data_IF_489963215819
#
_entry.id   IF_489963215819
#
_cell.length_a   1.000
_cell.length_b   1.000
_cell.length_c   1.000
_cell.angle_alpha   90.00
_cell.angle_beta   90.00
_cell.angle_gamma   90.00
#
_symmetry.space_group_name_H-M   'P 1'
#
loop_
_entity.id
_entity.type
_entity.pdbx_description
1 polymer ?
#
# COMPACT_ATOMS: atom_id res chain seq x y z
N UNK A 1 13.71 21.85 -15.84
CA UNK A 1 13.44 22.76 -15.73
C UNK A 1 11.59 22.67 -15.77
N UNK A 2 10.43 23.00 -15.04
CA UNK A 2 9.15 23.27 -14.73
C UNK A 2 8.26 23.64 -16.14
N UNK A 3 7.46 23.12 -16.91
CA UNK A 3 7.12 24.08 -17.69
C UNK A 3 5.70 24.15 -17.68
N UNK A 4 4.93 23.31 -16.39
CA UNK A 4 3.68 23.66 -15.83
C UNK A 4 3.32 22.38 -15.06
N UNK A 5 1.89 22.12 -14.77
CA UNK A 5 1.32 21.36 -13.94
C UNK A 5 0.15 20.92 -15.16
N UNK A 6 -0.22 19.13 -14.79
CA UNK A 6 -1.36 18.71 -15.30
C UNK A 6 -2.27 19.05 -14.75
N UNK A 7 -3.99 19.26 -14.63
CA UNK A 7 -4.70 18.53 -14.19
C UNK A 7 -5.48 17.50 -14.15
N UNK A 8 -5.50 16.31 -13.14
CA UNK A 8 -6.30 15.53 -12.84
C UNK A 8 -7.45 15.72 -11.69
N UNK A 9 -8.77 15.25 -12.29
CA UNK A 9 -10.00 15.62 -11.25
C UNK A 9 -9.77 14.72 -10.16
N UNK A 10 -10.69 15.80 -8.94
CA UNK A 10 -10.34 14.78 -7.40
C UNK A 10 -11.91 14.52 -7.05
N UNK A 11 -11.73 13.45 -6.75
CA UNK A 11 -13.52 13.37 -6.03
C UNK A 11 -13.79 12.86 -5.05
N UNK A 12 -14.56 12.10 -4.30
CA UNK A 12 -14.64 12.10 -3.08
C UNK A 12 -15.82 11.25 -3.06
N UNK A 13 -15.17 10.15 -1.59
CA UNK A 13 -15.75 8.65 -1.81
C UNK A 13 -15.98 8.78 0.04
N UNK A 14 -17.03 8.70 0.16
CA UNK A 14 -17.40 8.71 2.22
C UNK A 14 -18.94 8.74 2.47
N UNK A 15 -19.02 9.18 3.85
CA UNK A 15 -18.00 8.68 4.80
C UNK A 15 -17.47 7.03 4.55
N UNK A 16 -16.00 6.93 5.24
CA UNK A 16 -16.18 5.36 4.87
C UNK A 16 -15.44 5.42 6.86
N UNK A 17 -16.36 4.86 7.60
CA UNK A 17 -16.33 4.27 8.74
C UNK A 17 -15.35 3.22 8.97
N UNK A 18 -14.54 3.69 10.00
CA UNK A 18 -13.21 2.82 10.09
C UNK A 18 -12.37 2.84 11.24
N UNK A 19 -12.10 2.17 12.34
CA UNK A 19 -11.79 1.93 13.61
C UNK A 19 -12.84 3.53 14.48
N UNK A 20 -13.78 3.47 14.14
CA UNK A 20 -14.72 4.55 14.63
C UNK A 20 -14.70 5.76 14.55
N UNK A 21 -14.07 6.18 13.45
CA UNK A 21 -13.82 7.64 12.71
C UNK A 21 -14.46 7.63 11.21
N UNK A 22 -14.80 8.32 11.09
CA UNK A 22 -15.70 8.99 9.54
C UNK A 22 -14.45 8.74 8.46
N UNK A 23 -14.03 9.07 7.52
CA UNK A 23 -13.28 9.75 6.25
C UNK A 23 -14.38 9.83 5.16
N UNK A 24 -13.66 11.24 4.61
CA UNK A 24 -14.29 11.68 3.12
C UNK A 24 -12.99 11.44 2.57
N UNK A 25 -13.04 10.06 1.42
CA UNK A 25 -11.00 10.10 1.00
C UNK A 25 -11.17 10.72 -0.52
N UNK A 26 -10.30 11.44 -0.79
CA UNK A 26 -10.38 12.49 -1.98
C UNK A 26 -9.44 11.40 -2.82
N UNK A 27 -10.24 11.42 -3.72
CA UNK A 27 -9.35 10.17 -4.80
C UNK A 27 -9.20 10.85 -6.73
N UNK A 28 -8.31 10.70 -6.73
CA UNK A 28 -7.58 11.92 -8.24
C UNK A 28 -7.36 10.95 -9.12
N UNK A 29 -8.48 10.75 -10.05
CA UNK A 29 -8.85 9.29 -11.24
C UNK A 29 -8.78 10.67 -12.33
N UNK A 30 -9.11 9.86 -13.58
CA UNK A 30 -9.56 9.84 -14.67
C UNK A 30 -10.76 9.04 -15.08
N UNK A 31 -10.84 7.79 -14.44
CA UNK A 31 -11.36 6.88 -14.93
C UNK A 31 -12.67 6.45 -14.04
N UNK A 32 -13.65 6.61 -14.98
CA UNK A 32 -15.16 7.00 -15.21
C UNK A 32 -15.63 5.35 -14.14
N UNK A 33 -16.58 5.81 -13.14
CA UNK A 33 -17.04 4.90 -12.26
C UNK A 33 -16.17 4.74 -10.68
N UNK A 34 -15.10 4.98 -10.95
CA UNK A 34 -13.98 4.40 -9.92
C UNK A 34 -14.21 5.25 -8.43
N UNK A 35 -14.88 6.58 -8.23
CA UNK A 35 -14.67 7.36 -7.24
C UNK A 35 -16.59 6.82 -6.79
N UNK A 36 -17.55 6.49 -7.57
CA UNK A 36 -18.72 6.20 -7.33
C UNK A 36 -18.86 4.73 -6.84
N UNK A 37 -17.87 3.57 -7.57
CA UNK A 37 -17.56 2.59 -7.12
C UNK A 37 -17.30 2.54 -5.93
N UNK A 38 -16.13 2.80 -5.34
CA UNK A 38 -15.95 2.85 -4.02
C UNK A 38 -16.79 3.99 -2.51
N UNK A 39 -17.57 4.82 -3.40
CA UNK A 39 -18.39 5.51 -2.07
C UNK A 39 -19.26 4.47 -2.55
N UNK A 40 -19.73 3.31 -3.04
CA UNK A 40 -20.60 2.50 -3.03
C UNK A 40 -20.49 1.58 -1.60
N UNK A 41 -18.86 1.13 -1.98
CA UNK A 41 -18.60 0.14 -0.72
C UNK A 41 -18.38 0.71 0.70
N UNK A 42 -18.06 2.11 0.43
CA UNK A 42 -18.32 2.71 1.77
C UNK A 42 -19.43 2.94 2.31
N UNK A 43 -20.55 3.21 1.63
CA UNK A 43 -21.81 3.10 1.85
C UNK A 43 -22.14 1.71 2.72
N UNK A 44 -21.52 0.30 1.84
CA UNK A 44 -21.96 -0.85 2.30
C UNK A 44 -21.58 -1.26 3.82
N UNK A 45 -20.10 -0.63 4.20
CA UNK A 45 -19.14 -0.74 5.18
C UNK A 45 -20.31 0.14 6.15
N UNK A 46 -20.34 1.50 6.23
CA UNK A 46 -21.06 2.06 7.06
C UNK A 46 -22.52 1.52 7.49
N UNK A 47 -23.49 1.02 6.92
CA UNK A 47 -24.80 0.35 7.12
C UNK A 47 -24.85 -1.21 7.62
N UNK A 48 -23.38 -1.33 7.38
CA UNK A 48 -22.64 -2.74 8.44
C UNK A 48 -21.85 -2.32 9.36
N UNK A 49 -22.15 -1.41 10.53
CA UNK A 49 -21.11 -0.85 11.46
C UNK A 49 -19.48 -0.48 11.60
N UNK A 50 -19.20 -0.66 10.29
CA UNK A 50 -17.95 0.00 10.09
C UNK A 50 -17.14 -1.07 9.54
N UNK A 51 -15.74 -0.73 9.12
CA UNK A 51 -14.27 -1.51 9.50
C UNK A 51 -13.21 -1.45 10.77
N UNK A 52 -12.47 -2.23 10.61
CA UNK A 52 -11.60 -2.22 11.57
C UNK A 52 -10.43 -2.60 10.89
N UNK A 53 -9.27 -1.82 11.67
CA UNK A 53 -7.89 -2.05 11.08
C UNK A 53 -7.06 -2.46 12.07
N UNK A 54 -5.91 -2.94 11.48
CA UNK A 54 -4.79 -3.41 12.37
C UNK A 54 -3.33 -3.78 11.56
N UNK A 55 -2.38 -2.18 12.31
CA UNK A 55 -1.06 -1.95 11.70
C UNK A 55 -0.41 -2.91 12.32
N UNK A 56 0.03 -3.81 11.81
CA UNK A 56 1.07 -4.83 11.86
C UNK A 56 2.65 -4.65 12.01
N UNK A 57 3.14 -3.89 11.12
CA UNK A 57 4.55 -3.76 10.86
C UNK A 57 4.12 -1.74 10.16
N UNK A 58 5.73 -1.50 10.91
CA UNK A 58 5.73 -0.02 10.33
C UNK A 58 7.61 0.31 10.44
N UNK A 59 7.84 0.23 8.93
CA UNK A 59 9.25 0.27 8.46
C UNK A 59 9.55 -0.29 6.95
N UNK A 60 10.29 1.53 6.73
CA UNK A 60 10.64 1.58 5.46
C UNK A 60 11.85 0.61 5.08
N UNK A 61 12.39 0.51 4.14
CA UNK A 61 13.32 -0.41 3.83
C UNK A 61 14.71 0.04 2.39
N UNK A 62 15.93 -0.38 3.15
CA UNK A 62 16.74 -0.13 2.01
C UNK A 62 18.03 -1.09 2.00
N UNK A 63 18.47 -1.78 0.90
CA UNK A 63 18.85 -2.61 0.74
C UNK A 63 20.36 -2.31 -0.15
N UNK A 64 21.63 -1.93 0.48
CA UNK A 64 23.00 -2.04 -0.45
C UNK A 64 23.47 -3.26 -0.87
N UNK A 65 24.15 -3.77 -2.08
CA UNK A 65 25.09 -4.37 -2.13
C UNK A 65 26.38 -4.28 -2.13
N UNK A 66 26.81 -4.82 -1.81
CA UNK A 66 28.79 -4.96 -1.06
C UNK A 66 29.28 -6.60 -2.16
N UNK A 67 30.73 -6.29 -2.18
CA UNK A 67 31.02 -7.77 -2.51
C UNK A 67 32.62 -7.74 -2.02
N UNK A 68 32.93 -8.99 -2.00
CA UNK A 68 34.05 -9.44 -1.63
C UNK A 68 34.95 -10.61 -2.17
N UNK A 69 36.44 -10.72 -2.06
CA UNK A 69 37.29 -11.45 -2.64
C UNK A 69 36.38 -13.40 -2.92
N UNK A 70 35.99 -13.56 -1.18
CA UNK A 70 35.42 -14.88 -1.52
C UNK A 70 33.78 -14.98 -0.86
N UNK A 71 33.39 -16.18 -1.01
CA UNK A 71 31.88 -16.16 -0.16
C UNK A 71 32.62 -16.62 1.49
N UNK A 72 33.24 -17.02 1.59
CA UNK A 72 33.60 -17.00 2.98
C UNK A 72 33.55 -15.86 3.93
N UNK A 73 34.07 -14.70 3.40
CA UNK A 73 34.61 -13.51 3.75
C UNK A 73 32.90 -12.62 3.47
N UNK A 74 32.11 -13.20 2.44
CA UNK A 74 31.06 -12.36 2.13
C UNK A 74 29.90 -12.89 3.60
N UNK A 75 30.11 -14.27 4.20
CA UNK A 75 29.74 -14.89 4.96
C UNK A 75 29.98 -14.52 6.33
N UNK A 76 31.23 -13.88 6.73
CA UNK A 76 31.96 -13.09 7.37
C UNK A 76 31.36 -12.00 8.08
N UNK A 77 30.86 -10.90 6.70
CA UNK A 77 30.31 -9.99 7.01
C UNK A 77 28.41 -9.84 7.55
N UNK A 78 27.93 -11.27 6.84
CA UNK A 78 26.50 -11.39 7.26
C UNK A 78 26.18 -11.26 8.95
N UNK A 79 27.40 -12.63 8.98
CA UNK A 79 27.20 -13.04 10.52
C UNK A 79 27.18 -12.05 11.32
N UNK A 80 28.47 -11.24 11.07
CA UNK A 80 28.72 -9.76 11.92
C UNK A 80 27.52 -9.30 12.27
N UNK A 81 27.25 -8.84 11.17
CA UNK A 81 25.69 -7.90 10.55
C UNK A 81 24.79 -8.04 11.32
N UNK A 82 24.17 -9.09 11.91
CA UNK A 82 22.83 -9.78 12.03
C UNK A 82 23.33 -10.53 13.73
N UNK A 83 24.57 -10.75 13.76
CA UNK A 83 24.48 -10.70 15.42
C UNK A 83 24.11 -9.34 16.22
N UNK A 84 23.09 -10.31 17.18
CA UNK A 84 22.52 -9.67 17.76
C UNK A 84 23.29 -8.82 19.40
N UNK A 85 24.97 -9.01 19.34
CA UNK A 85 25.37 -8.28 20.10
C UNK A 85 26.09 -7.15 19.16
N UNK A 86 26.15 -7.07 18.05
CA UNK A 86 26.75 -5.82 17.20
C UNK A 86 25.37 -4.94 17.00
N UNK A 87 24.29 -5.19 17.11
CA UNK A 87 23.25 -4.56 16.77
C UNK A 87 22.57 -3.25 17.52
N UNK A 88 23.50 -2.92 18.54
CA UNK A 88 23.12 -1.55 19.04
C UNK A 88 24.19 -0.76 18.68
N UNK A 89 25.36 -1.17 18.39
CA UNK A 89 26.32 -0.32 17.75
C UNK A 89 25.94 -0.12 16.43
N UNK A 90 25.73 -1.01 15.51
CA UNK A 90 25.38 -0.91 14.25
C UNK A 90 23.95 0.27 14.40
N UNK A 91 22.70 0.01 15.00
CA UNK A 91 21.60 0.96 15.48
C UNK A 91 21.99 2.49 16.10
N UNK A 92 22.96 2.80 16.48
CA UNK A 92 24.01 4.00 17.07
C UNK A 92 24.36 4.39 15.81
N UNK A 93 25.05 3.93 14.95
CA UNK A 93 25.82 4.35 14.02
C UNK A 93 24.33 4.90 12.80
N UNK A 94 23.39 4.11 12.20
CA UNK A 94 22.01 4.09 11.64
C UNK A 94 21.61 5.50 12.37
N UNK A 95 21.38 5.49 13.46
CA UNK A 95 20.38 6.59 14.10
C UNK A 95 20.79 8.06 14.36
N UNK A 96 21.76 7.98 14.00
CA UNK A 96 22.75 9.43 13.77
C UNK A 96 22.43 10.41 12.65
N UNK A 97 21.74 9.47 11.70
CA UNK A 97 21.31 10.34 11.13
C UNK A 97 20.26 11.00 10.92
N UNK A 98 19.48 10.59 11.85
CA UNK A 98 17.60 11.85 11.86
C UNK A 98 17.62 10.96 13.39
N UNK A 99 16.55 11.89 13.68
CA UNK A 99 15.62 11.74 15.05
C UNK A 99 14.66 10.53 14.81
N UNK A 100 14.29 10.84 13.80
CA UNK A 100 13.29 9.87 13.45
C UNK A 100 13.44 8.34 12.83
N UNK A 101 14.57 8.61 11.88
CA UNK A 101 14.98 7.38 11.91
C UNK A 101 15.81 6.24 13.07
N UNK A 102 14.76 4.86 13.05
CA UNK A 102 15.13 4.22 13.87
C UNK A 102 15.44 2.50 13.34
N UNK A 103 16.70 1.96 13.30
CA UNK A 103 16.80 0.70 12.69
C UNK A 103 16.39 -0.14 13.79
N UNK A 104 15.53 -0.87 12.94
CA UNK A 104 15.19 -2.37 13.17
C UNK A 104 15.13 -3.59 13.41
N UNK A 105 16.15 -4.00 11.96
CA UNK A 105 16.25 -4.90 11.47
C UNK A 105 17.54 -4.97 10.15
N UNK A 106 18.21 -5.76 10.70
CA UNK A 106 19.09 -6.20 9.18
C UNK A 106 19.12 -7.41 8.98
N UNK A 107 18.55 -7.54 7.32
CA UNK A 107 18.53 -9.30 6.94
C UNK A 107 19.41 -9.30 5.44
N UNK A 108 20.28 -9.87 5.90
CA UNK A 108 21.23 -10.26 4.90
C UNK A 108 20.89 -11.54 3.71
N UNK A 109 21.41 -11.48 2.72
CA UNK A 109 21.14 -12.32 1.72
C UNK A 109 22.03 -12.05 0.84
N UNK A 110 22.79 -13.16 0.64
CA UNK A 110 24.03 -13.82 0.10
C UNK A 110 23.74 -14.56 -1.62
N UNK A 111 24.73 -14.21 -2.79
CA UNK A 111 24.77 -14.51 -3.75
C UNK A 111 26.27 -14.66 -4.40
N UNK A 112 26.71 -16.41 -4.14
CA UNK A 112 28.41 -16.01 -4.52
C UNK A 112 29.37 -15.08 -3.13
N UNK A 113 29.64 -14.40 -3.78
CA UNK A 113 30.90 -13.66 -2.87
C UNK A 113 29.90 -11.83 -2.67
N UNK A 114 28.69 -11.94 -3.33
CA UNK A 114 27.65 -10.89 -2.58
C UNK A 114 26.76 -10.28 -1.74
N UNK A 115 26.97 -9.67 -0.54
CA UNK A 115 25.68 -9.65 0.36
C UNK A 115 24.58 -8.36 0.05
N UNK A 116 23.49 -8.79 -0.19
CA UNK A 116 22.86 -7.90 0.17
C UNK A 116 22.20 -7.56 1.51
N UNK A 117 21.93 -6.60 1.77
CA UNK A 117 22.10 -6.03 3.35
C UNK A 117 20.44 -5.40 3.31
N UNK A 118 19.08 -5.51 3.83
CA UNK A 118 18.35 -5.32 4.10
C UNK A 118 17.85 -4.85 5.22
N UNK A 119 18.01 -3.38 4.93
CA UNK A 119 17.77 -2.54 6.40
C UNK A 119 16.53 -2.05 6.36
N UNK A 120 16.21 -2.49 7.89
CA UNK A 120 14.41 -1.88 8.15
C UNK A 120 14.68 -0.94 9.03
N UNK A 121 13.99 0.14 8.53
CA UNK A 121 13.55 1.39 10.00
C UNK A 121 12.47 2.44 9.92
N UNK A 122 11.79 2.44 10.91
CA UNK A 122 10.90 3.44 11.47
C UNK A 122 11.25 4.89 10.65
N UNK A 123 10.36 5.63 10.17
CA UNK A 123 10.57 6.53 9.48
C UNK A 123 9.90 7.85 10.28
N UNK A 124 9.00 8.08 11.12
CA UNK A 124 8.19 8.84 11.88
C UNK A 124 6.86 8.79 10.16
N UNK A 125 6.65 9.99 10.33
CA UNK A 125 5.48 10.79 9.24
C UNK A 125 6.19 10.55 7.92
N UNK A 126 7.30 10.30 7.89
CA UNK A 126 7.85 10.24 6.16
C UNK A 126 7.81 8.70 5.74
N UNK A 127 7.36 8.51 3.95
CA UNK A 127 7.42 7.66 3.79
C UNK A 127 9.19 6.78 4.17
N UNK A 128 10.35 8.02 3.71
CA UNK A 128 11.21 7.95 4.64
C UNK A 128 12.40 7.09 3.50
N UNK A 129 12.19 7.23 2.27
CA UNK A 129 13.32 6.66 1.58
C UNK A 129 14.81 7.67 1.56
N UNK A 130 14.48 8.95 1.59
CA UNK A 130 16.07 9.38 1.88
C UNK A 130 16.65 9.30 3.30
N UNK A 131 15.81 9.35 4.38
CA UNK A 131 16.10 8.95 5.30
C UNK A 131 16.86 7.73 5.70
N UNK A 132 16.48 6.48 5.41
CA UNK A 132 16.70 4.99 5.31
C UNK A 132 17.92 5.37 4.80
N UNK A 133 18.47 5.78 3.57
CA UNK A 133 19.38 5.75 2.65
C UNK A 133 20.80 6.34 3.15
N UNK A 134 20.26 7.36 3.95
CA UNK A 134 21.60 8.10 4.61
C UNK A 134 21.90 7.15 5.90
N UNK A 135 21.28 6.56 7.04
CA UNK A 135 21.49 5.46 8.14
C UNK A 135 21.91 4.69 7.39
N UNK A 136 21.88 4.06 5.91
CA UNK A 136 22.25 3.07 5.72
C UNK A 136 23.76 2.94 5.16
N UNK A 137 24.11 4.79 4.60
CA UNK A 137 25.28 5.09 4.24
C UNK A 137 26.26 5.40 5.36
N UNK A 138 25.70 5.69 6.84
CA UNK A 138 26.74 5.82 7.68
C UNK A 138 27.03 4.60 8.38
N UNK A 139 26.08 3.25 8.52
CA UNK A 139 26.36 2.02 8.41
C UNK A 139 27.45 1.45 7.61
N UNK A 140 27.58 1.50 6.20
CA UNK A 140 28.30 1.35 5.33
C UNK A 140 29.96 2.09 5.41
N UNK A 141 29.92 3.08 6.29
CA UNK A 141 31.53 4.21 6.17
C UNK A 141 31.71 3.93 7.31
N UNK A 142 30.97 3.24 8.56
CA UNK A 142 31.44 2.04 9.87
C UNK A 142 32.02 1.18 9.52
N UNK A 143 31.00 0.21 9.06
CA UNK A 143 31.31 -1.09 8.40
C UNK A 143 33.16 -1.00 7.64
N UNK A 144 33.46 -0.41 6.74
CA UNK A 144 34.66 0.04 6.01
C UNK A 144 36.07 -0.23 6.90
N UNK A 145 35.81 0.34 8.51
CA UNK A 145 36.95 -0.05 9.48
C UNK A 145 37.33 -1.29 9.74
N UNK A 146 36.35 -2.20 9.58
CA UNK A 146 36.43 -3.92 10.07
C UNK A 146 36.63 -4.59 9.06
N UNK A 147 36.23 -3.85 8.10
CA UNK A 147 36.06 -4.73 6.35
C UNK A 147 36.35 -3.74 5.66
N UNK A 148 37.31 -3.67 5.58
CA UNK A 148 38.29 -2.59 4.99
C UNK A 148 38.10 -3.50 3.00
N UNK A 149 38.46 -4.38 2.86
CA UNK A 149 37.95 -5.03 1.76
C UNK A 149 36.49 -5.24 1.48
N UNK A 150 35.97 -4.58 1.75
CA UNK A 150 34.12 -4.42 1.11
C UNK A 150 34.61 -3.57 0.11
N UNK A 151 33.81 -4.91 -1.52
CA UNK A 151 33.70 -3.02 -2.44
C UNK A 151 31.94 -3.05 -2.29
N UNK A 152 31.93 -1.84 -2.35
CA UNK A 152 30.20 -0.74 -1.69
C UNK A 152 29.76 -1.03 -3.91
N UNK A 153 28.99 -2.33 -4.04
CA UNK A 153 28.60 -2.03 -5.51
C UNK A 153 27.57 -1.12 -5.67
N UNK A 154 26.96 -0.47 -4.36
CA UNK A 154 25.43 0.25 -4.56
C UNK A 154 25.09 0.23 -3.34
N UNK A 155 24.23 1.44 -3.31
CA UNK A 155 23.27 1.75 -2.17
C UNK A 155 21.96 1.11 -1.68
N UNK A 156 21.44 0.40 -3.41
CA UNK A 156 20.66 0.13 -3.55
C UNK A 156 20.30 -1.25 -4.42
N UNK A 157 20.67 -2.38 -4.25
CA UNK A 157 20.97 -3.56 -4.58
C UNK A 157 19.73 -4.47 -5.28
N UNK A 158 18.61 -3.71 -5.14
CA UNK A 158 17.41 -4.15 -5.71
C UNK A 158 16.82 -5.18 -4.52
N UNK A 159 17.04 -5.65 -3.46
CA UNK A 159 16.71 -6.12 -2.54
C UNK A 159 16.24 -5.60 -1.21
N UNK A 160 15.60 -4.56 -1.78
CA UNK A 160 14.57 -3.66 -0.66
C UNK A 160 12.94 -4.16 -1.02
N UNK A 161 12.41 -4.19 -1.59
CA UNK A 161 12.82 -4.00 -3.18
C UNK A 161 11.83 -2.59 -3.40
N UNK A 162 12.13 -1.56 -4.15
CA UNK A 162 11.46 -0.09 -4.50
C UNK A 162 10.94 -0.38 -5.87
N UNK A 163 9.77 0.15 -6.23
CA UNK A 163 8.60 0.25 -7.35
C UNK A 163 9.11 -0.76 -8.12
N UNK A 164 9.18 -2.29 -7.70
CA UNK A 164 9.62 -3.10 -8.60
C UNK A 164 8.85 -4.41 -8.13
N UNK A 165 8.37 -5.37 -8.74
CA UNK A 165 7.17 -6.05 -7.92
C UNK A 165 8.13 -7.33 -7.21
N UNK A 166 8.21 -7.72 -6.35
CA UNK A 166 9.62 -8.29 -5.42
C UNK A 166 8.17 -8.87 -4.14
N UNK A 167 8.90 -10.26 -4.07
CA UNK A 167 8.33 -11.39 -2.63
C UNK A 167 8.88 -11.22 -1.66
N UNK A 168 9.99 -10.43 -1.97
CA UNK A 168 10.16 -9.95 -0.13
C UNK A 168 9.50 -8.70 0.45
N UNK A 169 8.99 -7.81 -0.53
CA UNK A 169 8.14 -6.96 -0.08
C UNK A 169 6.48 -8.06 0.30
N UNK A 170 6.00 -8.66 -0.20
CA UNK A 170 4.88 -9.63 -0.30
C UNK A 170 4.78 -10.17 1.63
N UNK A 171 6.39 -10.87 1.27
CA UNK A 171 6.31 -11.70 2.70
C UNK A 171 6.70 -11.06 3.97
N UNK A 172 7.93 -10.27 3.86
CA UNK A 172 8.76 -9.85 4.73
C UNK A 172 8.00 -8.24 5.41
N UNK A 173 7.18 -7.83 4.41
CA UNK A 173 6.66 -6.55 4.47
C UNK A 173 7.60 -5.35 4.17
N UNK A 174 6.83 -4.07 3.40
CA UNK A 174 7.66 -2.70 3.53
C UNK A 174 7.00 -1.39 3.74
N UNK A 175 7.39 -0.52 4.61
CA UNK A 175 6.53 0.31 4.63
C UNK A 175 5.66 -0.05 6.23
N UNK A 176 4.27 0.32 5.76
CA UNK A 176 3.31 -0.39 6.61
C UNK A 176 2.48 -1.50 5.98
N UNK A 177 2.54 -2.26 7.00
CA UNK A 177 1.36 -3.77 6.55
C UNK A 177 0.14 -3.33 7.28
N UNK A 178 -0.75 -3.88 6.87
CA UNK A 178 -1.91 -3.38 7.04
C UNK A 178 -3.24 -4.29 7.01
N UNK A 179 -3.79 -4.83 8.15
CA UNK A 179 -5.04 -5.85 7.26
C UNK A 179 -6.26 -5.04 8.08
N UNK A 180 -7.41 -4.72 7.03
CA UNK A 180 -8.84 -3.90 7.35
C UNK A 180 -9.71 -5.35 7.12
N UNK A 181 -10.82 -5.38 7.86
CA UNK A 181 -12.08 -6.56 7.79
C UNK A 181 -13.42 -5.09 7.82
N UNK A 182 -14.34 -6.30 7.56
CA UNK A 182 -16.08 -5.16 7.90
C UNK A 182 -16.43 -7.00 7.89
N UNK A 183 -17.70 -6.88 8.50
CA UNK A 183 -18.79 -7.69 8.50
C UNK A 183 -20.25 -6.99 7.54
N UNK A 184 -20.49 -7.38 6.60
CA UNK A 184 -21.36 -6.81 5.88
C UNK A 184 -22.44 -7.60 6.09
N UNK A 185 -23.64 -7.06 6.58
CA UNK A 185 -25.19 -7.80 6.75
C UNK A 185 -26.26 -7.84 5.35
N UNK A 186 -26.15 -9.16 5.20
CA UNK A 186 -27.40 -9.87 4.78
C UNK A 186 -27.98 -8.73 3.19
N UNK A 187 -28.73 -8.19 4.51
CA UNK A 187 -29.66 -6.84 3.26
C UNK A 187 -29.09 -5.88 2.61
N UNK A 188 -27.48 -5.88 3.04
CA UNK A 188 -26.73 -4.85 2.63
C UNK A 188 -26.14 -5.16 1.23
N UNK A 189 -25.61 -6.55 1.41
CA UNK A 189 -25.27 -7.38 0.06
C UNK A 189 -26.37 -7.06 -0.93
N UNK A 190 -27.36 -7.53 -0.33
CA UNK A 190 -28.71 -7.67 -1.38
C UNK A 190 -29.00 -6.04 -1.91
N UNK A 191 -29.44 -5.21 -0.93
CA UNK A 191 -29.99 -3.44 -1.19
C UNK A 191 -28.77 -2.47 -1.75
N UNK A 192 -27.69 -3.04 -0.98
CA UNK A 192 -27.03 -2.36 -1.72
C UNK A 192 -25.71 -2.88 -2.79
N UNK A 193 -25.15 -3.69 -2.36
CA UNK A 193 -24.47 -4.60 -3.51
C UNK A 193 -24.98 -5.22 -4.98
N UNK A 194 -26.41 -5.44 -4.51
CA UNK A 194 -27.50 -5.86 -5.66
C UNK A 194 -26.84 -7.56 -5.92
N UNK A 195 -26.44 -8.27 -4.81
CA UNK A 195 -25.88 -9.36 -5.07
C UNK A 195 -26.01 -10.44 -4.06
N UNK A 196 -25.59 -11.57 -3.97
CA UNK A 196 -25.88 -12.19 -2.34
C UNK A 196 -24.58 -13.14 -2.09
N UNK A 197 -24.31 -13.17 -0.90
CA UNK A 197 -23.07 -13.90 -0.28
C UNK A 197 -22.51 -14.75 -0.78
N UNK A 198 -22.99 -16.25 -1.20
CA UNK A 198 -22.21 -16.92 -1.81
C UNK A 198 -21.91 -16.80 -3.51
N UNK A 199 -22.34 -16.33 -4.10
CA UNK A 199 -21.63 -15.50 -5.05
C UNK A 199 -20.60 -14.87 -4.81
N UNK A 200 -20.37 -13.89 -4.02
CA UNK A 200 -18.80 -12.92 -3.84
C UNK A 200 -18.15 -14.20 -3.07
N UNK A 201 -18.78 -15.04 -2.50
CA UNK A 201 -17.36 -16.33 -1.94
C UNK A 201 -17.05 -17.10 -3.08
N UNK A 202 -17.69 -17.27 -3.41
CA UNK A 202 -17.40 -18.25 -5.24
C UNK A 202 -16.76 -17.08 -6.08
N UNK A 203 -16.92 -16.39 -6.21
CA UNK A 203 -16.32 -15.04 -6.95
C UNK A 203 -14.96 -15.04 -6.42
N UNK A 204 -14.65 -14.80 -5.10
CA UNK A 204 -13.70 -14.19 -4.40
C UNK A 204 -12.41 -15.96 -4.77
N UNK A 205 -12.89 -16.60 -4.21
CA UNK A 205 -12.17 -17.92 -4.47
C UNK A 205 -11.73 -18.08 -6.12
N UNK A 206 -12.30 -18.16 -7.01
CA UNK A 206 -12.01 -18.43 -8.72
C UNK A 206 -11.55 -17.57 -9.00
N UNK A 207 -12.26 -16.01 -8.67
CA UNK A 207 -11.09 -14.62 -9.03
C UNK A 207 -10.07 -14.15 -8.65
N UNK A 208 -9.57 -13.95 -7.82
CA UNK A 208 -8.78 -13.44 -6.55
C UNK A 208 -7.85 -14.35 -5.76
N UNK A 209 -8.15 -15.55 -6.12
CA UNK A 209 -7.01 -16.79 -5.53
C UNK A 209 -6.88 -17.59 -6.89
N UNK A 210 -8.06 -18.85 -7.13
CA UNK A 210 -7.80 -19.62 -8.55
C UNK A 210 -7.22 -18.81 -9.22
N UNK A 211 -7.62 -17.94 -10.20
CA UNK A 211 -7.05 -17.04 -11.04
C UNK A 211 -5.85 -16.38 -10.57
N UNK A 212 -5.86 -15.75 -10.17
CA UNK A 212 -4.13 -15.38 -9.86
C UNK A 212 -3.28 -16.17 -9.66
N UNK A 213 -3.83 -17.10 -8.86
CA UNK A 213 -2.74 -18.48 -8.80
C UNK A 213 -2.39 -19.18 -10.50
N UNK A 214 -2.89 -18.95 -11.22
CA UNK A 214 -3.20 -19.88 -12.16
C UNK A 214 -2.03 -18.82 -13.45
N UNK A 215 -2.54 -17.50 -12.96
CA UNK A 215 -1.79 -16.37 -13.51
C UNK A 215 -0.39 -16.00 -13.18
N UNK A 216 0.09 -16.71 -12.14
CA UNK A 216 1.54 -16.40 -11.44
C UNK A 216 1.50 -14.81 -10.80
N UNK A 217 0.27 -14.69 -10.27
CA UNK A 217 0.52 -13.41 -9.67
C UNK A 217 1.82 -13.07 -8.32
N UNK A 218 1.97 -12.05 -8.43
CA UNK A 218 3.07 -11.84 -7.10
C UNK A 218 2.15 -10.52 -6.48
N UNK A 219 1.65 -11.36 -5.18
CA UNK A 219 0.85 -10.19 -4.22
C UNK A 219 -0.21 -9.35 -4.73
N UNK A 220 -0.96 -10.02 -5.94
CA UNK A 220 -1.93 -9.57 -6.93
C UNK A 220 -3.42 -10.51 -6.58
N UNK A 221 -3.56 -10.87 -5.47
CA UNK A 221 -4.64 -12.12 -4.91
C UNK A 221 -6.13 -11.01 -4.90
N UNK A 222 -6.64 -10.15 -5.21
CA UNK A 222 -7.46 -8.63 -5.42
C UNK A 222 -7.44 -8.72 -6.95
N UNK A 223 -9.10 -7.38 -7.11
CA UNK A 223 -10.07 -6.97 -7.78
C UNK A 223 -9.12 -6.18 -8.20
N UNK A 224 -8.77 -4.78 -7.51
CA UNK A 224 -8.42 -3.65 -8.00
C UNK A 224 -7.82 -3.10 -7.14
N UNK A 225 -7.29 -3.14 -6.00
CA UNK A 225 -6.55 -2.41 -4.63
C UNK A 225 -5.79 -1.39 -5.86
N UNK A 226 -4.77 -1.93 -6.35
CA UNK A 226 -3.91 -0.49 -7.33
C UNK A 226 -4.65 0.59 -7.90
N UNK A 227 -5.87 0.38 -8.45
CA UNK A 227 -7.04 1.49 -8.48
C UNK A 227 -7.25 2.39 -7.76
N UNK A 228 -7.56 1.73 -5.99
CA UNK A 228 -7.39 2.62 -5.16
C UNK A 228 -6.31 3.63 -4.80
N UNK A 229 -5.36 2.51 -4.41
CA UNK A 229 -3.87 2.89 -3.90
C UNK A 229 -3.39 4.32 -4.75
N UNK A 230 -3.76 4.06 -5.96
CA UNK A 230 -3.12 5.35 -7.31
C UNK A 230 -4.07 6.62 -7.32
N UNK A 231 -5.00 6.40 -6.81
CA UNK A 231 -5.90 7.59 -7.09
C UNK A 231 -5.79 8.28 -5.78
N UNK A 232 -6.18 7.43 -4.51
CA UNK A 232 -5.40 8.15 -3.19
C UNK A 232 -4.16 9.09 -3.21
N UNK A 233 -2.93 8.29 -3.70
CA UNK A 233 -1.73 8.53 -3.65
C UNK A 233 -1.79 9.70 -4.46
N UNK A 234 -2.23 9.86 -5.97
CA UNK A 234 -1.95 11.23 -6.64
C UNK A 234 -2.70 12.19 -5.97
N UNK A 235 -3.93 11.93 -5.30
CA UNK A 235 -4.58 12.98 -4.35
C UNK A 235 -4.00 13.60 -3.59
N UNK A 236 -3.26 12.83 -2.35
CA UNK A 236 -2.59 12.91 -1.18
C UNK A 236 -0.90 13.20 -1.44
N UNK A 237 0.02 13.28 -2.75
CA UNK A 237 0.53 13.96 -3.35
C UNK A 237 2.33 12.61 -2.52
N UNK A 238 1.28 11.39 -2.25
CA UNK A 238 2.75 10.16 -2.47
C UNK A 238 3.36 9.93 -3.40
N UNK A 239 4.16 8.66 -3.84
CA UNK A 239 5.50 8.23 -5.29
C UNK A 239 3.90 7.52 -5.58
N UNK A 240 3.53 8.10 -6.62
CA UNK A 240 2.39 7.18 -7.39
C UNK A 240 3.54 5.37 -8.22
N UNK A 241 4.88 5.93 -8.23
CA UNK A 241 5.42 4.85 -8.77
C UNK A 241 5.51 3.83 -8.17
N UNK A 242 5.34 4.16 -6.84
CA UNK A 242 5.18 3.19 -5.23
C UNK A 242 3.94 2.21 -5.43
N UNK A 243 2.62 2.68 -6.09
CA UNK A 243 1.52 1.49 -6.44
C UNK A 243 2.44 0.22 -6.69
N UNK A 244 3.11 0.12 -7.54
CA UNK A 244 3.85 -1.28 -8.15
C UNK A 244 3.51 -2.26 -6.39
N UNK A 245 3.98 -1.77 -5.52
CA UNK A 245 4.13 -2.63 -4.04
C UNK A 245 3.33 -2.60 -2.98
N UNK A 246 2.61 -1.04 -2.93
CA UNK A 246 1.70 -0.68 -2.03
C UNK A 246 0.33 -1.29 -2.58
N UNK A 247 0.03 -1.78 -3.92
CA UNK A 247 -0.98 -2.56 -4.12
C UNK A 247 -1.25 -3.80 -4.10
N UNK A 248 -0.25 -5.06 -3.39
CA UNK A 248 -0.06 -5.45 -3.19
C UNK A 248 -1.34 -6.23 -1.67
N UNK A 249 -1.94 -6.79 -2.27
CA UNK A 249 -3.01 -7.34 -1.14
C UNK A 249 -4.01 -8.54 -1.89
N UNK A 250 -3.88 -9.25 -0.59
CA UNK A 250 -4.80 -10.50 -0.79
C UNK A 250 -6.36 -9.87 -0.09
N UNK A 251 -7.16 -10.27 -0.84
CA UNK A 251 -8.65 -9.63 -0.58
C UNK A 251 -9.42 -11.48 0.14
N UNK A 252 -9.77 -11.63 0.98
CA UNK A 252 -10.61 -12.94 1.54
C UNK A 252 -12.03 -12.42 1.65
N UNK A 253 -12.87 -13.60 1.21
CA UNK A 253 -14.61 -13.84 1.70
C UNK A 253 -14.68 -14.69 2.13
N UNK A 254 -15.49 -14.76 3.22
CA UNK A 254 -16.02 -15.73 4.38
C UNK A 254 -17.63 -15.56 4.94
N UNK A 255 -18.36 -16.71 4.03
CA UNK A 255 -19.74 -16.74 4.64
C UNK A 255 -19.89 -16.77 6.11
N UNK A 256 -20.68 -16.29 6.34
CA UNK A 256 -20.51 -16.07 8.56
C UNK A 256 -21.95 -16.06 8.72
N UNK A 257 -22.70 -16.50 10.15
CA UNK A 257 -23.92 -15.77 10.81
C UNK A 257 -25.07 -17.10 9.71
N UNK A 258 -24.64 -18.57 9.14
CA UNK A 258 -25.37 -19.34 8.76
C UNK A 258 -25.31 -18.56 6.96
N UNK A 259 -24.33 -18.36 6.74
CA UNK A 259 -24.26 -17.65 5.06
C UNK A 259 -24.99 -16.69 4.78
N UNK A 260 -25.89 -15.75 5.65
CA UNK A 260 -25.94 -14.31 5.96
C UNK A 260 -25.88 -13.12 6.01
N UNK A 261 -24.69 -13.41 6.43
CA UNK A 261 -23.64 -12.13 6.34
C UNK A 261 -22.13 -12.69 6.01
N UNK A 262 -21.27 -11.74 5.07
CA UNK A 262 -20.27 -11.73 4.39
C UNK A 262 -19.16 -11.21 5.62
N UNK A 263 -18.20 -11.84 5.72
CA UNK A 263 -17.26 -11.31 6.35
C UNK A 263 -16.27 -11.10 5.50
N UNK A 264 -15.67 -10.08 4.96
CA UNK A 264 -14.53 -9.16 4.01
C UNK A 264 -13.47 -8.77 4.61
N UNK A 265 -12.00 -9.13 4.23
CA UNK A 265 -11.13 -8.66 4.88
C UNK A 265 -10.01 -8.20 3.12
N UNK A 266 -9.12 -7.46 3.63
CA UNK A 266 -7.95 -7.14 2.98
C UNK A 266 -6.69 -6.95 3.78
N UNK A 267 -5.97 -7.53 3.17
CA UNK A 267 -4.40 -7.80 3.66
C UNK A 267 -3.48 -7.03 2.71
N UNK A 268 -2.83 -6.12 2.87
CA UNK A 268 -2.01 -5.19 2.43
C UNK A 268 -0.81 -5.05 2.74
N UNK A 269 0.39 -5.87 2.68
CA UNK A 269 2.03 -5.93 3.66
C UNK A 269 2.42 -4.82 3.19
N UNK A 270 2.65 -4.43 2.15
CA UNK A 270 3.41 -3.31 1.43
C UNK A 270 3.36 -1.62 1.27
N UNK A 271 2.18 -1.25 2.29
CA UNK A 271 2.39 0.17 2.15
C UNK A 271 2.66 1.37 2.55
N UNK A 272 3.21 1.52 1.27
CA UNK A 272 4.46 2.86 1.37
C UNK A 272 3.60 4.19 1.13
N UNK A 273 3.44 4.67 2.32
CA UNK A 273 2.69 6.65 2.49
C UNK A 273 3.52 7.11 3.62
N UNK A 274 3.44 8.84 3.35
CA UNK A 274 3.90 9.56 4.09
C UNK A 274 3.16 10.50 4.45
N UNK A 275 3.14 11.17 5.23
CA UNK A 275 2.59 12.17 5.67
C UNK A 275 2.88 13.94 5.57
N UNK A 276 4.49 13.58 5.45
CA UNK A 276 5.68 14.83 5.35
C UNK A 276 6.60 14.32 4.56
N UNK A 277 7.39 15.32 3.63
CA UNK A 277 7.98 15.30 2.45
C UNK A 277 7.06 15.17 0.85
N UNK A 278 8.45 15.42 0.00
CA UNK A 278 7.66 15.33 -1.21
C UNK A 278 6.44 15.52 -1.98
N UNK A 279 5.72 15.36 -2.60
CA UNK A 279 4.74 15.80 -3.15
C UNK A 279 3.59 16.34 -1.71
N UNK A 280 3.89 16.01 -0.68
CA UNK A 280 2.62 15.70 0.49
C UNK A 280 2.51 17.67 0.24
N UNK A 281 3.72 18.40 0.45
CA UNK A 281 3.97 19.80 0.74
C UNK A 281 2.98 20.67 -0.35
N UNK A 282 3.02 20.22 -1.68
CA UNK A 282 2.00 20.85 -2.68
C UNK A 282 0.61 21.31 -1.90
N UNK A 283 -0.40 22.55 -2.50
CA UNK A 283 -1.13 23.04 -1.71
C UNK A 283 -2.08 22.18 -1.67
N UNK A 284 -2.28 21.56 -2.75
CA UNK A 284 -3.43 21.08 -3.13
C UNK A 284 -3.38 19.40 -2.74
N UNK A 285 -2.46 18.89 -2.84
CA UNK A 285 -2.03 17.93 -2.02
C UNK A 285 -2.32 17.48 -0.11
N UNK A 286 -1.77 18.60 -0.01
CA UNK A 286 -2.11 19.17 1.76
C UNK A 286 -3.63 19.19 1.99
N UNK A 287 -3.90 19.65 1.05
CA UNK A 287 -5.69 19.91 1.14
C UNK A 287 -6.46 18.40 1.40
N UNK A 288 -5.53 17.50 0.51
CA UNK A 288 -6.27 16.42 0.51
C UNK A 288 -5.99 15.89 1.95
N UNK A 289 -4.49 15.86 2.38
CA UNK A 289 -4.43 15.53 3.82
C UNK A 289 -5.02 15.94 4.61
N UNK A 290 -5.14 17.52 4.85
CA UNK A 290 -6.08 17.87 5.57
C UNK A 290 -7.77 17.57 5.65
N UNK A 291 -8.11 17.13 4.68
CA UNK A 291 -9.50 16.81 4.81
C UNK A 291 -9.48 15.05 5.25
N UNK A 292 -8.54 14.63 5.39
CA UNK A 292 -8.30 13.44 6.08
C UNK A 292 -7.68 13.41 7.33
N UNK A 293 -7.54 14.21 8.14
CA UNK A 293 -6.79 14.95 9.23
C UNK A 293 -5.50 14.32 9.40
N UNK A 294 -4.54 14.14 8.99
CA UNK A 294 -3.43 13.16 8.70
C UNK A 294 -2.22 13.91 8.11
N UNK A 295 -2.45 15.44 7.57
CA UNK A 295 -1.18 16.13 7.08
C UNK A 295 -0.68 16.71 8.29
N UNK A 296 0.87 16.34 7.47
CA UNK A 296 2.36 16.55 8.44
C UNK A 296 3.00 16.02 9.52
N UNK A 297 3.55 16.40 10.40
CA UNK A 297 4.12 15.23 11.89
C UNK A 297 3.01 15.00 12.68
N UNK A 298 2.82 14.10 13.27
CA UNK A 298 2.00 13.66 14.00
C UNK A 298 2.46 14.55 15.57
N UNK A 299 2.39 15.34 16.31
CA UNK A 299 2.70 15.99 17.49
C UNK A 299 2.68 15.44 18.29
N UNK A 300 1.90 13.82 18.60
CA UNK A 300 1.32 13.42 19.74
C UNK A 300 2.00 11.76 19.62
N UNK A 301 2.48 11.51 18.21
CA UNK A 301 3.42 10.00 18.72
C UNK A 301 4.11 9.93 16.99
N UNK A 302 5.31 10.16 16.59
CA UNK A 302 5.72 10.24 15.35
C UNK A 302 5.58 8.88 14.63
N UNK A 303 5.23 9.29 13.26
CA UNK A 303 4.34 8.36 12.27
C UNK A 303 3.01 7.75 12.71
N UNK A 304 2.22 8.35 13.93
CA UNK A 304 0.83 7.73 13.70
C UNK A 304 0.01 8.41 13.00
N UNK A 305 -0.05 9.48 12.05
CA UNK A 305 -0.72 10.66 10.91
C UNK A 305 -0.86 9.24 9.71
N UNK A 306 1.15 8.91 9.38
CA UNK A 306 1.72 7.86 8.25
C UNK A 306 0.78 6.47 8.37
N UNK A 307 0.84 6.09 9.59
CA UNK A 307 0.06 4.97 10.02
C UNK A 307 -1.85 5.19 9.85
N UNK A 308 -2.30 6.45 10.34
CA UNK A 308 -3.11 6.64 10.01
C UNK A 308 -3.72 6.91 8.19
N UNK A 309 -2.87 7.15 7.67
CA UNK A 309 -3.34 7.21 6.38
C UNK A 309 -2.99 5.75 5.55
N UNK A 310 -2.22 5.30 6.05
CA UNK A 310 -1.86 3.21 5.64
C UNK A 310 -3.69 2.65 6.07
N UNK A 311 -4.24 3.06 7.24
CA UNK A 311 -5.48 2.21 7.47
C UNK A 311 -6.22 3.13 6.48
N UNK A 312 -6.67 4.38 6.43
CA UNK A 312 -7.78 4.58 5.29
C UNK A 312 -7.12 4.04 3.70
N UNK A 313 -6.19 4.34 3.39
CA UNK A 313 -6.08 3.75 2.11
C UNK A 313 -6.27 1.83 1.73
N UNK A 314 -5.91 1.21 3.18
CA UNK A 314 -6.45 -0.38 3.14
C UNK A 314 -8.08 -0.50 2.89
N UNK A 315 -8.09 0.63 4.04
CA UNK A 315 -10.03 0.56 4.23
C UNK A 315 -10.89 1.11 2.83
N UNK A 316 -10.23 1.93 2.17
CA UNK A 316 -10.56 2.46 0.72
C UNK A 316 -10.61 1.20 0.06
N UNK A 317 -9.21 0.24 -0.17
CA UNK A 317 -8.99 -0.58 -0.84
C UNK A 317 -10.19 -1.92 -0.39
N UNK A 318 -10.73 -2.15 0.87
CA UNK A 318 -11.79 -2.64 1.14
C UNK A 318 -13.48 -2.75 0.74
N UNK A 319 -13.57 -1.21 0.29
CA UNK A 319 -14.45 -0.48 0.27
C UNK A 319 -14.84 -1.09 -1.43
N UNK A 320 -13.55 -0.46 -2.00
CA UNK A 320 -13.36 -1.04 -3.58
C UNK A 320 -13.30 -2.32 -4.31
N UNK A 321 -12.56 -3.07 -3.68
CA UNK A 321 -13.12 -4.70 -3.51
C UNK A 321 -14.50 -5.02 -3.49
N UNK A 322 -15.07 -4.84 -2.39
CA UNK A 322 -16.69 -5.47 -2.16
C UNK A 322 -17.53 -4.48 -3.41
N UNK A 323 -17.31 -3.55 -3.50
CA UNK A 323 -18.43 -2.59 -4.70
C UNK A 323 -17.99 -3.36 -6.30
N UNK A 324 -16.59 -3.61 -6.53
CA UNK A 324 -16.20 -4.18 -7.55
C UNK A 324 -16.36 -5.92 -7.98
N UNK A 325 -16.70 -6.28 -6.78
CA UNK A 325 -16.62 -7.76 -6.94
C UNK A 325 -18.28 -8.03 -7.07
N UNK A 326 -18.86 -7.41 -6.04
CA UNK A 326 -20.57 -7.34 -6.31
C UNK A 326 -21.27 -7.21 -7.32
N UNK A 327 -19.82 -5.80 -8.70
CA UNK A 327 -20.53 -5.70 -9.62
C UNK A 327 -20.32 -6.65 -10.74
N UNK A 328 -19.58 -7.25 -10.62
CA UNK A 328 -18.94 -8.57 -11.34
C UNK A 328 -19.78 -9.76 -10.90
N UNK A 329 -19.96 -10.09 -9.49
CA UNK A 329 -21.07 -11.30 -9.64
C UNK A 329 -22.21 -10.98 -10.25
N UNK A 330 -22.60 -10.07 -9.92
CA UNK A 330 -24.17 -9.61 -10.32
C UNK A 330 -24.45 -9.56 -12.10
N UNK A 331 -22.91 -9.27 -12.59
CA UNK A 331 -23.07 -9.18 -14.31
C UNK A 331 -23.03 -7.30 -14.65
N UNK A 332 -22.86 -6.71 -13.92
CA UNK A 332 -23.05 -5.40 -14.19
C UNK A 332 -21.91 -4.74 -14.23
N UNK A 333 -20.59 -4.79 -14.82
CA UNK A 333 -19.35 -4.35 -14.88
C UNK A 333 -19.80 -3.37 -16.07
N UNK A 334 -20.21 -3.93 -16.98
CA UNK A 334 -19.74 -3.87 -18.23
C UNK A 334 -20.72 -2.10 -18.27
N UNK A 335 -22.34 -2.77 -18.21
CA UNK A 335 -23.20 -1.41 -18.09
C UNK A 335 -22.71 -0.59 -17.60
N UNK A 336 -22.05 -0.81 -16.06
CA UNK A 336 -22.14 0.16 -15.58
C UNK A 336 -20.45 1.35 -16.30
N UNK A 337 -19.51 0.68 -17.05
CA UNK A 337 -18.63 1.40 -17.57
C UNK A 337 -18.89 1.83 -18.78
N UNK A 338 -20.05 1.51 -19.32
CA UNK A 338 -20.55 1.95 -20.84
C UNK A 338 -21.60 3.35 -20.29
N UNK A 339 -22.12 3.10 -19.07
CA UNK A 339 -22.55 4.73 -18.54
C UNK A 339 -21.88 6.09 -18.26
N UNK A 340 -20.65 5.67 -17.65
CA UNK A 340 -19.85 6.99 -16.68
C UNK A 340 -18.52 6.65 -17.40
N UNK A 341 -18.39 5.40 -18.30
CA UNK A 341 -16.78 5.78 -18.86
C UNK A 341 -16.61 6.18 -20.14
N UNK A 342 -17.91 5.86 -20.54
CA UNK A 342 -17.81 7.19 -22.52
C UNK A 342 -18.22 8.28 -22.19
N UNK A 343 -17.96 9.07 -22.98
CA UNK A 343 -18.50 10.61 -23.05
C UNK A 343 -19.56 10.42 -23.65
N UNK A 344 -20.68 11.40 -23.04
CA UNK A 344 -22.08 11.42 -23.51
C UNK A 344 -22.26 11.86 -24.73
N UNK A 345 -21.08 12.30 -25.69
CA UNK A 345 -21.11 13.09 -26.84
C UNK A 345 -21.79 11.96 -27.87
N UNK A 346 -21.34 10.86 -27.71
CA UNK A 346 -21.59 9.56 -29.00
C UNK A 346 -23.60 9.28 -28.40
N UNK A 347 -24.06 9.37 -27.47
CA UNK A 347 -25.45 8.77 -27.48
C UNK A 347 -26.37 9.70 -28.15
N UNK A 348 -26.60 10.90 -27.96
CA UNK A 348 -27.24 11.16 -29.41
C UNK A 348 -27.15 11.41 -30.84
N UNK A 349 -27.10 10.63 -31.50
CA UNK A 349 -26.40 10.25 -33.07
C UNK A 349 -27.50 9.07 -32.93
N UNK A 350 -28.58 8.13 -32.18
CA UNK A 350 -29.23 7.18 -32.94
C UNK A 350 -30.59 6.83 -32.65
N UNK A 351 -31.01 8.08 -32.27
CA UNK A 351 -32.44 8.37 -32.96
C UNK A 351 -32.92 9.51 -33.81
N UNK A 352 -32.93 8.62 -35.33
CA UNK A 352 -33.65 9.64 -36.44
C UNK A 352 -34.98 8.33 -36.40
N UNK A 353 -36.06 9.13 -36.40
CA UNK A 353 -37.30 8.12 -36.70
C UNK A 353 -37.83 8.59 -38.23
N UNK A 354 -37.82 7.17 -39.21
CA UNK A 354 -38.34 7.23 -40.64
C UNK A 354 -39.25 6.13 -40.71
#
# INVERSE_FOLDING_TARGET
MPVGYVQIPVGVAGPLLIDGEEYTVPMATTEGCLVASTNRGCKAILMSDGARSVVLKDGMTRAPVVRFSSAARAAELKFFVEDLLNFDTLAVVFNRSSRFAKLQRIQCSIAGKNVYMRFTCSTGDAMGMNMVSKGVQNVLDFLQSDFPDMDIIGISGNFCSDKKPAAVNWIEGRGKSVVCEAVIKEEVVRKVLKTNVAALVELNMLKNLTGSALAGALGGFNAHASNIVAAIYIATGQDPAQNVESSHCITMMEAINDGKDLHVSVTMPSIEVGTVGGGTQLASQAACLNLLGVKGASRDSPGSNSRKLATIVAGSVLAGELSLMSAIAAGQLVKSHMKYNRSSKDVSKLVCPS
#
